data_IF_800451342709
#
_entry.id   IF_800451342709
#
_cell.length_a   1.000
_cell.length_b   1.000
_cell.length_c   1.000
_cell.angle_alpha   90.00
_cell.angle_beta   90.00
_cell.angle_gamma   90.00
#
_symmetry.space_group_name_H-M   'P 1'
#
loop_
_entity.id
_entity.type
_entity.pdbx_description
1 polymer ?
#
# COMPACT_ATOMS: atom_id res chain seq x y z
N UNK A 1 16.84 -15.23 1.94
CA UNK A 1 17.39 -14.22 0.91
C UNK A 1 16.51 -13.54 0.58
N UNK A 2 15.64 -14.20 0.00
CA UNK A 2 14.10 -13.69 -0.63
C UNK A 2 13.37 -13.16 0.12
N UNK A 3 13.23 -13.12 1.15
CA UNK A 3 12.40 -12.69 2.12
C UNK A 3 13.27 -11.05 2.83
N UNK A 4 14.18 -11.40 2.64
CA UNK A 4 14.73 -10.18 3.21
C UNK A 4 15.16 -8.94 1.73
N UNK A 5 15.03 -9.84 0.38
CA UNK A 5 14.86 -8.53 -0.37
C UNK A 5 13.84 -8.21 -0.45
N UNK A 6 12.83 -8.76 -0.14
CA UNK A 6 10.91 -7.87 0.07
C UNK A 6 10.84 -7.18 0.69
N UNK A 7 11.56 -7.35 1.93
CA UNK A 7 11.55 -6.54 3.29
C UNK A 7 12.04 -5.43 3.07
N UNK A 8 13.48 -5.36 2.48
CA UNK A 8 14.10 -4.41 1.91
C UNK A 8 13.76 -3.77 1.03
N UNK A 9 12.89 -4.33 0.10
CA UNK A 9 12.27 -3.55 -1.29
C UNK A 9 11.21 -2.71 -0.27
N UNK A 10 10.35 -3.24 0.40
CA UNK A 10 9.05 -2.69 1.19
C UNK A 10 9.47 -1.55 2.05
N UNK A 11 10.31 -1.88 2.75
CA UNK A 11 11.03 -0.65 3.45
C UNK A 11 11.50 0.69 2.53
N UNK A 12 11.83 0.03 1.84
CA UNK A 12 12.53 1.26 0.67
C UNK A 12 11.58 1.83 -0.44
N UNK A 13 10.62 1.09 -0.40
CA UNK A 13 9.13 1.62 -0.90
C UNK A 13 8.91 2.85 -0.08
N UNK A 14 8.56 2.39 1.20
CA UNK A 14 7.82 3.33 2.59
C UNK A 14 8.95 4.41 2.58
N UNK A 15 9.87 4.36 2.37
CA UNK A 15 11.17 5.25 2.38
C UNK A 15 10.84 6.56 0.76
N UNK A 16 10.50 5.89 0.18
CA UNK A 16 10.27 6.89 -1.33
C UNK A 16 8.91 7.39 -1.13
N UNK A 17 7.78 6.52 -0.83
CA UNK A 17 6.55 7.21 -0.41
C UNK A 17 7.33 8.59 0.78
N UNK A 18 7.61 8.25 1.55
CA UNK A 18 7.75 9.62 2.90
C UNK A 18 8.58 10.53 2.18
N UNK A 19 9.42 10.50 1.00
CA UNK A 19 10.01 11.42 0.72
C UNK A 19 9.00 12.21 -0.59
N UNK A 20 8.00 11.39 -0.77
CA UNK A 20 7.16 12.25 -1.56
C UNK A 20 6.24 12.84 -1.10
N UNK A 21 5.33 12.53 -0.23
CA UNK A 21 5.29 13.13 0.61
C UNK A 21 5.53 14.59 1.39
N UNK A 22 6.88 14.55 1.69
CA UNK A 22 7.87 15.75 2.05
C UNK A 22 7.87 16.74 0.59
N UNK A 23 7.88 15.91 -0.27
CA UNK A 23 8.34 16.69 -1.61
C UNK A 23 6.48 17.55 -1.88
N UNK A 24 5.63 16.75 -1.63
CA UNK A 24 4.29 17.25 -1.77
C UNK A 24 3.86 18.47 -0.89
N UNK A 25 4.38 18.07 0.37
CA UNK A 25 3.85 19.39 1.01
C UNK A 25 4.86 20.30 1.36
N UNK A 26 6.14 20.26 0.68
CA UNK A 26 6.91 21.27 0.90
C UNK A 26 6.93 22.18 -0.60
N UNK A 27 6.01 21.74 -1.47
CA UNK A 27 5.99 21.90 -2.67
C UNK A 27 7.43 22.00 -3.57
N UNK A 28 7.96 21.44 -3.24
CA UNK A 28 9.42 20.88 -3.74
C UNK A 28 9.06 20.47 -5.29
N UNK A 29 8.36 19.17 -5.36
CA UNK A 29 8.12 18.87 -7.00
C UNK A 29 8.02 19.11 -8.31
N UNK A 30 8.43 20.79 -8.11
CA UNK A 30 8.82 21.61 -9.33
C UNK A 30 10.29 22.22 -9.19
N UNK A 31 10.94 21.88 -8.32
CA UNK A 31 12.07 22.61 -7.61
C UNK A 31 13.26 22.67 -9.06
N UNK A 32 13.33 20.89 -9.68
CA UNK A 32 14.35 21.43 -10.54
C UNK A 32 13.70 21.11 -12.05
N UNK A 33 12.87 21.93 -12.27
CA UNK A 33 11.48 22.44 -13.41
C UNK A 33 11.03 20.80 -14.07
N UNK A 34 10.33 21.55 -15.12
CA UNK A 34 9.43 20.82 -15.65
C UNK A 34 10.30 19.73 -16.63
N UNK A 35 10.85 18.96 -16.11
CA UNK A 35 11.89 18.08 -16.80
C UNK A 35 11.86 16.91 -16.09
N UNK A 36 11.67 15.21 -16.89
CA UNK A 36 11.40 14.11 -15.91
C UNK A 36 12.53 12.72 -17.29
N UNK A 37 13.15 12.28 -16.68
CA UNK A 37 13.32 11.89 -15.72
C UNK A 37 14.63 12.77 -15.06
N UNK A 38 15.29 13.41 -16.10
CA UNK A 38 16.27 14.70 -16.13
C UNK A 38 16.14 15.79 -15.48
N UNK A 39 17.04 16.42 -14.77
CA UNK A 39 17.09 17.94 -14.28
C UNK A 39 17.05 18.96 -16.04
N UNK A 40 16.34 20.11 -16.04
CA UNK A 40 16.73 21.10 -16.91
C UNK A 40 18.22 21.08 -17.19
N UNK A 41 19.17 20.78 -16.25
CA UNK A 41 20.69 20.65 -16.25
C UNK A 41 21.30 19.35 -16.62
N UNK A 42 20.91 18.60 -17.11
CA UNK A 42 20.96 16.80 -17.08
C UNK A 42 20.60 16.08 -15.90
N UNK A 43 21.81 15.11 -15.76
CA UNK A 43 21.94 15.05 -14.45
C UNK A 43 21.69 15.63 -13.03
N UNK A 44 22.47 16.56 -12.92
CA UNK A 44 22.27 17.67 -11.56
C UNK A 44 21.65 19.04 -11.87
N UNK A 45 21.09 19.07 -11.07
CA UNK A 45 20.76 20.71 -10.68
C UNK A 45 21.72 21.51 -10.58
N UNK A 46 21.96 23.11 -11.74
CA UNK A 46 22.87 24.01 -11.69
C UNK A 46 23.26 24.39 -10.19
N UNK A 47 22.30 24.23 -9.18
CA UNK A 47 22.64 24.74 -7.87
C UNK A 47 21.68 23.76 -7.07
N UNK A 48 22.45 24.12 -5.65
CA UNK A 48 21.41 23.19 -4.75
C UNK A 48 20.84 23.92 -3.51
N UNK A 49 19.18 24.01 -3.67
CA UNK A 49 18.61 24.73 -2.20
C UNK A 49 18.33 23.02 -1.60
N UNK A 50 16.88 23.18 -0.48
CA UNK A 50 16.76 22.33 0.32
C UNK A 50 15.70 21.34 -0.50
N UNK A 51 15.12 22.43 -1.47
CA UNK A 51 13.36 21.54 -2.16
C UNK A 51 14.20 21.43 -3.67
N UNK A 52 15.44 21.49 -4.14
CA UNK A 52 15.76 20.85 -5.06
C UNK A 52 16.39 19.65 -4.64
N UNK A 53 17.15 19.47 -3.27
CA UNK A 53 17.45 18.38 -2.92
C UNK A 53 16.24 17.50 -2.56
N UNK A 54 15.16 17.36 -2.02
CA UNK A 54 14.71 17.03 -1.58
C UNK A 54 13.58 16.17 -2.97
N UNK A 55 13.39 16.83 -4.06
CA UNK A 55 12.50 16.61 -4.82
C UNK A 55 13.68 15.61 -5.97
N UNK A 56 15.08 15.52 -6.10
CA UNK A 56 16.15 14.70 -6.68
C UNK A 56 16.33 13.70 -5.59
N UNK A 57 16.36 13.57 -4.10
CA UNK A 57 16.44 12.59 -3.13
C UNK A 57 15.39 11.77 -3.51
N UNK A 58 14.16 11.68 -3.67
CA UNK A 58 12.87 11.26 -3.89
C UNK A 58 13.52 10.40 -5.84
N UNK A 59 13.50 11.51 -6.81
CA UNK A 59 13.82 10.57 -7.73
C UNK A 59 15.21 9.38 -7.79
N UNK A 60 16.11 9.65 -7.13
CA UNK A 60 16.91 8.79 -6.61
C UNK A 60 16.73 7.35 -6.12
N UNK A 61 15.98 7.56 -5.37
CA UNK A 61 14.81 7.08 -4.29
C UNK A 61 14.44 6.05 -5.26
N UNK A 62 13.65 6.73 -6.14
CA UNK A 62 12.88 5.94 -6.78
C UNK A 62 13.52 4.89 -8.22
N UNK A 63 14.41 5.16 -8.57
CA UNK A 63 15.26 4.95 -9.08
C UNK A 63 16.02 3.61 -8.63
N UNK A 64 16.27 3.66 -7.14
CA UNK A 64 16.80 2.18 -6.40
C UNK A 64 15.82 1.00 -5.97
N UNK A 65 14.58 1.71 -5.48
CA UNK A 65 13.21 1.05 -5.89
C UNK A 65 13.37 0.18 -7.55
N UNK A 66 12.97 0.52 -8.06
CA UNK A 66 12.75 0.06 -9.48
C UNK A 66 13.64 -1.24 -9.88
N UNK A 67 15.22 -0.98 -9.12
CA UNK A 67 16.35 -2.21 -9.50
C UNK A 67 15.82 -2.99 -8.46
N UNK A 68 15.01 -2.70 -6.91
CA UNK A 68 15.71 -3.88 -6.03
C UNK A 68 13.47 -4.29 -6.92
N UNK A 69 12.85 -3.74 -7.27
CA UNK A 69 11.33 -4.18 -7.55
C UNK A 69 11.91 -5.29 -8.57
N UNK A 70 12.25 -5.09 -9.89
CA UNK A 70 13.11 -6.00 -10.86
C UNK A 70 13.33 -7.43 -10.59
N UNK A 71 14.71 -7.29 -9.37
CA UNK A 71 15.51 -8.56 -8.83
C UNK A 71 14.09 -9.28 -7.77
N UNK A 72 13.35 -8.39 -7.38
CA UNK A 72 12.40 -9.45 -6.27
C UNK A 72 11.34 -9.85 -7.37
N UNK A 73 10.67 -9.40 -8.67
CA UNK A 73 10.25 -10.27 -9.32
C UNK A 73 10.85 -11.29 -9.81
N UNK A 74 12.29 -11.10 -10.41
CA UNK A 74 12.76 -11.89 -10.91
C UNK A 74 13.27 -13.61 -10.62
N UNK A 75 13.63 -13.15 -9.31
CA UNK A 75 13.61 -14.20 -8.10
C UNK A 75 12.38 -14.76 -7.74
N UNK A 76 11.78 -13.91 -7.18
CA UNK A 76 10.71 -14.34 -6.95
C UNK A 76 9.68 -15.54 -7.58
N UNK A 77 9.59 -14.88 -8.66
CA UNK A 77 8.98 -15.86 -9.82
C UNK A 77 9.21 -17.29 -10.35
N UNK A 78 10.97 -16.96 -10.18
CA UNK A 78 11.74 -18.47 -10.43
C UNK A 78 11.22 -19.25 -9.23
N UNK A 79 11.28 -18.33 -7.92
CA UNK A 79 11.28 -19.55 -6.89
C UNK A 79 9.99 -19.61 -6.42
N UNK A 80 9.15 -19.02 -6.58
CA UNK A 80 7.45 -19.65 -5.78
C UNK A 80 6.70 -19.50 -6.62
N UNK A 81 6.89 -20.13 -8.40
CA UNK A 81 6.03 -20.20 -8.92
C UNK A 81 5.04 -20.73 -9.05
N UNK A 82 4.65 -21.41 -7.94
CA UNK A 82 3.37 -22.37 -7.64
C UNK A 82 2.40 -22.02 -6.88
N UNK A 83 3.09 -20.58 -6.33
CA UNK A 83 1.66 -19.63 -5.83
C UNK A 83 1.82 -18.57 -6.53
N UNK A 84 0.24 -18.62 -7.01
CA UNK A 84 -0.29 -17.26 -7.50
C UNK A 84 -0.71 -15.95 -7.13
N UNK A 85 -0.28 -16.22 -5.74
CA UNK A 85 -0.69 -14.95 -4.98
C UNK A 85 0.78 -13.87 -5.34
N UNK A 86 2.15 -14.76 -5.15
CA UNK A 86 3.23 -13.95 -5.15
C UNK A 86 3.52 -13.43 -7.03
N UNK A 87 2.75 -13.63 -8.01
CA UNK A 87 2.72 -13.42 -9.19
C UNK A 87 1.51 -12.63 -9.67
N UNK A 88 0.74 -12.81 -8.45
CA UNK A 88 -0.36 -11.48 -8.83
C UNK A 88 -0.01 -9.92 -7.75
N UNK A 89 0.78 -10.50 -6.86
CA UNK A 89 1.29 -9.15 -5.61
C UNK A 89 2.13 -8.62 -6.72
N UNK A 90 3.52 -9.18 -7.23
CA UNK A 90 4.29 -8.43 -7.78
C UNK A 90 3.59 -7.81 -9.38
N UNK A 91 2.89 -8.68 -10.17
CA UNK A 91 2.37 -7.88 -11.07
C UNK A 91 1.56 -6.56 -10.34
N UNK A 92 0.82 -6.69 -9.65
CA UNK A 92 -0.01 -5.47 -9.02
C UNK A 92 1.20 -4.32 -8.57
N UNK A 93 2.25 -4.32 -8.22
CA UNK A 93 3.39 -3.30 -7.97
C UNK A 93 4.59 -3.49 -8.95
N UNK A 94 4.19 -4.05 -9.81
CA UNK A 94 4.97 -3.45 -11.24
C UNK A 94 4.05 -2.66 -11.72
N UNK A 95 2.90 -2.95 -12.15
CA UNK A 95 2.06 -1.88 -12.70
C UNK A 95 1.78 -0.86 -12.30
N UNK A 96 1.66 -0.96 -10.45
CA UNK A 96 1.01 0.88 -9.78
C UNK A 96 2.26 1.18 -9.13
N UNK A 97 3.70 0.68 -10.19
CA UNK A 97 4.73 1.73 -9.93
C UNK A 97 4.78 2.72 -11.25
N UNK A 98 4.98 1.39 -12.45
CA UNK A 98 4.37 2.12 -13.60
C UNK A 98 3.31 3.43 -13.60
N UNK A 99 2.05 2.92 -12.90
CA UNK A 99 1.05 3.87 -13.00
C UNK A 99 1.22 4.92 -11.99
N UNK A 100 2.30 5.26 -10.85
CA UNK A 100 2.73 6.43 -10.52
C UNK A 100 3.91 6.90 -10.93
N UNK A 101 4.49 6.56 -11.69
CA UNK A 101 5.95 7.15 -12.48
C UNK A 101 4.89 8.22 -13.42
N UNK A 102 3.97 7.49 -14.31
CA UNK A 102 3.21 7.94 -15.63
C UNK A 102 2.25 8.97 -14.68
N UNK A 103 1.83 9.11 -12.97
CA UNK A 103 0.99 10.22 -12.57
C UNK A 103 1.83 11.61 -11.98
N UNK A 104 3.19 11.27 -11.73
CA UNK A 104 4.10 11.77 -11.49
C UNK A 104 4.72 12.60 -12.52
N UNK A 105 4.78 12.02 -13.54
CA UNK A 105 5.26 13.26 -14.73
C UNK A 105 4.03 13.97 -15.11
N UNK A 106 2.82 13.17 -14.88
CA UNK A 106 1.60 14.74 -15.08
C UNK A 106 1.43 15.37 -13.68
N UNK A 107 1.87 15.30 -12.73
CA UNK A 107 1.54 16.30 -11.77
C UNK A 107 2.83 17.61 -11.64
N UNK A 108 3.91 16.88 -12.17
CA UNK A 108 5.07 17.81 -13.10
C UNK A 108 4.59 18.80 -14.09
N UNK A 109 4.08 18.24 -15.17
CA UNK A 109 3.76 18.86 -16.56
C UNK A 109 2.63 19.51 -15.90
N UNK A 110 1.52 19.26 -15.33
CA UNK A 110 0.43 20.20 -14.83
C UNK A 110 0.19 20.58 -14.15
N UNK A 111 1.62 21.05 -13.10
CA UNK A 111 1.35 22.20 -11.66
C UNK A 111 0.77 21.39 -11.10
N UNK A 112 0.76 20.40 -10.41
CA UNK A 112 0.17 19.00 -9.42
C UNK A 112 -1.30 19.73 -9.32
N UNK A 113 -1.91 19.04 -10.24
CA UNK A 113 -3.17 19.53 -9.57
C UNK A 113 -3.83 18.32 -8.05
N UNK A 114 -4.66 19.07 -8.10
CA UNK A 114 -5.09 18.06 -6.68
C UNK A 114 -5.61 16.78 -7.28
N UNK A 115 -6.35 16.35 -7.60
CA UNK A 115 -6.96 15.06 -8.61
C UNK A 115 -5.76 14.32 -9.21
N UNK A 116 -4.76 14.81 -9.40
CA UNK A 116 -3.65 13.58 -10.15
C UNK A 116 -2.62 13.68 -8.66
N UNK A 117 -2.69 14.71 -7.99
CA UNK A 117 -1.64 14.70 -6.87
C UNK A 117 -2.71 13.42 -5.61
N UNK A 118 -3.81 13.31 -5.65
CA UNK A 118 -4.51 12.66 -4.84
C UNK A 118 -4.65 11.21 -5.39
N UNK A 119 -4.39 10.97 -6.76
CA UNK A 119 -4.17 10.21 -7.19
C UNK A 119 -3.11 9.29 -7.55
N UNK A 120 -1.85 10.25 -7.52
CA UNK A 120 -0.93 9.71 -7.44
C UNK A 120 -0.28 8.59 -6.15
N UNK A 121 -1.06 9.60 -4.99
CA UNK A 121 -0.68 9.30 -3.66
C UNK A 121 -1.46 7.93 -3.62
N UNK A 122 -3.09 7.74 -3.96
CA UNK A 122 -3.23 6.15 -4.05
C UNK A 122 -2.54 4.87 -4.49
N UNK A 123 -2.34 5.47 -6.14
CA UNK A 123 -1.64 4.43 -6.37
C UNK A 123 -0.15 4.26 -5.82
N UNK A 124 1.14 4.78 -5.49
CA UNK A 124 1.93 4.59 -4.91
C UNK A 124 1.20 3.81 -3.70
N UNK A 125 0.54 3.92 -3.00
CA UNK A 125 0.28 3.14 -1.81
C UNK A 125 -0.52 1.91 -2.19
N UNK A 126 -1.12 1.15 -3.75
CA UNK A 126 -1.30 0.11 -3.78
C UNK A 126 0.02 -0.43 -4.40
N UNK A 127 0.80 -0.03 -4.62
CA UNK A 127 2.59 -0.81 -5.01
C UNK A 127 2.81 -0.83 -3.32
N UNK A 128 2.66 0.08 -2.68
CA UNK A 128 3.64 -0.30 -1.18
C UNK A 128 2.90 -1.65 -0.61
N UNK A 129 1.60 -1.67 -0.58
CA UNK A 129 0.42 -2.86 -0.12
C UNK A 129 1.05 -4.47 -0.98
N UNK A 130 1.05 -4.33 -1.97
CA UNK A 130 1.29 -5.31 -2.63
C UNK A 130 2.78 -6.09 -2.27
N UNK A 131 3.84 -4.92 -2.10
CA UNK A 131 5.22 -5.39 -1.83
C UNK A 131 5.07 -5.79 -0.39
N UNK A 132 4.36 -5.23 0.61
CA UNK A 132 4.20 -5.16 1.98
C UNK A 132 3.62 -6.99 2.13
N UNK A 133 2.30 -6.74 2.03
CA UNK A 133 1.73 -8.55 1.51
C UNK A 133 2.01 -9.37 0.67
N UNK A 134 3.00 -9.00 0.02
CA UNK A 134 3.92 -10.26 -0.78
C UNK A 134 5.61 -10.60 0.66
N UNK A 135 5.90 -9.90 0.99
CA UNK A 135 7.04 -9.85 2.15
C UNK A 135 6.40 -10.60 2.98
N UNK A 136 4.90 -10.61 3.52
CA UNK A 136 4.22 -11.58 4.41
C UNK A 136 4.32 -12.82 3.78
N UNK A 137 3.88 -13.25 2.62
CA UNK A 137 3.76 -14.49 1.95
C UNK A 137 4.83 -14.97 1.53
N UNK A 138 5.63 -14.24 1.50
CA UNK A 138 7.20 -15.11 1.23
C UNK A 138 7.58 -15.40 2.60
N UNK A 139 7.57 -14.67 3.61
CA UNK A 139 7.85 -15.21 5.00
C UNK A 139 7.40 -15.93 5.33
N UNK A 140 5.89 -16.24 5.19
CA UNK A 140 4.94 -17.50 5.63
C UNK A 140 5.09 -18.99 5.02
N UNK A 141 5.79 -18.70 3.53
CA UNK A 141 6.37 -19.69 2.91
C UNK A 141 7.21 -20.37 2.97
N UNK A 142 8.61 -19.60 3.45
CA UNK A 142 9.73 -19.91 3.95
C UNK A 142 9.90 -20.28 5.17
N UNK A 143 8.89 -19.58 6.21
CA UNK A 143 9.45 -20.02 7.45
C UNK A 143 8.49 -21.56 7.83
N UNK A 144 7.25 -21.67 7.22
CA UNK A 144 6.53 -23.32 6.90
C UNK A 144 7.25 -24.27 6.20
N UNK A 145 8.17 -24.07 5.43
CA UNK A 145 8.54 -25.28 4.48
C UNK A 145 7.50 -25.50 3.12
N UNK A 146 7.06 -24.47 2.94
CA UNK A 146 5.45 -24.89 2.07
C UNK A 146 6.15 -25.64 0.70
N UNK A 147 7.48 -24.82 0.22
CA UNK A 147 7.76 -25.27 -1.13
C UNK A 147 8.19 -26.55 -1.03
N UNK A 148 8.47 -26.86 0.42
CA UNK A 148 9.04 -28.75 0.25
C UNK A 148 7.66 -29.78 0.48
N UNK A 149 6.64 -29.20 1.57
CA UNK A 149 5.37 -29.99 2.15
C UNK A 149 4.48 -29.88 1.19
N UNK A 150 4.08 -28.50 0.61
CA UNK A 150 3.32 -28.60 -0.77
C UNK A 150 2.07 -28.34 -0.13
N UNK A 151 1.85 -27.72 1.10
CA UNK A 151 0.69 -27.40 1.79
C UNK A 151 -0.02 -26.31 1.33
N UNK A 152 -0.89 -25.83 1.58
CA UNK A 152 -1.70 -24.62 1.59
C UNK A 152 -0.66 -23.54 2.18
N UNK A 153 -0.63 -22.33 1.39
CA UNK A 153 -0.55 -21.51 2.27
C UNK A 153 -2.12 -20.72 3.45
N UNK A 154 -3.21 -20.68 3.13
CA UNK A 154 -4.05 -20.42 3.99
C UNK A 154 -4.54 -21.94 4.24
N UNK A 155 -4.95 -22.31 5.36
CA UNK A 155 -5.02 -23.80 5.88
C UNK A 155 -6.45 -23.77 6.17
N UNK A 156 -6.69 -22.55 6.86
CA UNK A 156 -8.47 -22.55 7.20
C UNK A 156 -8.97 -21.45 6.02
N UNK A 157 -10.25 -22.07 5.90
CA UNK A 157 -11.40 -20.96 5.28
C UNK A 157 -11.69 -19.83 5.89
N UNK A 158 -11.87 -18.68 5.62
CA UNK A 158 -12.62 -17.25 6.24
C UNK A 158 -14.53 -17.85 5.43
N UNK A 159 -15.18 -17.27 6.40
CA UNK A 159 -16.57 -16.82 5.67
C UNK A 159 -16.46 -16.18 4.40
N UNK A 160 -17.20 -16.27 3.10
CA UNK A 160 -17.07 -15.56 2.12
C UNK A 160 -17.67 -14.10 2.85
N UNK A 161 -18.58 -13.85 3.58
CA UNK A 161 -19.10 -12.24 3.80
C UNK A 161 -18.17 -12.34 4.74
N UNK A 162 -17.03 -12.36 5.06
CA UNK A 162 -15.97 -11.44 5.81
C UNK A 162 -14.95 -11.39 5.02
N UNK A 163 -14.42 -12.56 3.89
CA UNK A 163 -13.70 -11.85 3.07
C UNK A 163 -14.14 -10.24 1.82
N UNK A 164 -15.36 -10.99 1.82
CA UNK A 164 -16.16 -9.44 0.69
C UNK A 164 -16.06 -8.46 1.70
N UNK A 165 -16.04 -8.27 3.07
CA UNK A 165 -15.88 -7.05 4.01
C UNK A 165 -14.27 -6.72 3.87
N UNK A 166 -13.35 -7.36 4.51
CA UNK A 166 -12.28 -7.10 4.04
C UNK A 166 -11.90 -6.58 3.12
N UNK A 167 -12.17 -7.21 1.93
CA UNK A 167 -11.80 -6.55 0.08
C UNK A 167 -12.87 -5.29 0.48
N UNK A 168 -14.13 -4.94 0.68
CA UNK A 168 -14.72 -3.37 0.87
C UNK A 168 -13.67 -2.15 2.06
N UNK A 169 -13.59 -3.11 3.02
CA UNK A 169 -12.46 -2.30 3.93
C UNK A 169 -11.58 -1.59 2.93
N UNK A 170 -10.48 -3.00 2.16
CA UNK A 170 -9.68 -2.01 1.91
C UNK A 170 -9.52 -0.80 0.28
N UNK A 171 -10.98 -1.46 -0.24
CA UNK A 171 -11.07 0.04 -1.10
C UNK A 171 -12.10 1.24 -0.46
N UNK A 172 -12.59 1.26 0.80
CA UNK A 172 -13.16 2.01 1.62
C UNK A 172 -11.63 3.10 2.06
N UNK A 173 -10.75 2.11 2.71
CA UNK A 173 -9.36 2.83 3.45
C UNK A 173 -8.90 3.58 2.03
N UNK A 174 -8.62 2.54 0.69
CA UNK A 174 -8.22 3.86 -0.27
C UNK A 174 -9.24 4.76 -0.84
N UNK A 175 -10.18 5.17 -1.25
CA UNK A 175 -11.10 5.91 -0.98
C UNK A 175 -10.89 7.38 -0.30
N UNK A 176 -10.91 6.73 1.03
CA UNK A 176 -10.12 7.74 2.13
C UNK A 176 -9.04 8.58 2.07
N UNK A 177 -8.01 7.73 1.95
CA UNK A 177 -6.51 8.49 1.18
C UNK A 177 -6.92 9.08 0.43
N UNK A 178 -7.27 8.86 -0.57
CA UNK A 178 -7.66 9.39 -2.09
C UNK A 178 -8.12 11.06 -1.23
N UNK A 179 -9.25 11.08 -0.88
CA UNK A 179 -10.18 12.06 -0.17
C UNK A 179 -9.29 13.14 0.66
N UNK A 180 -8.83 12.44 1.44
CA UNK A 180 -7.72 12.95 2.42
C UNK A 180 -6.61 13.83 1.68
N UNK A 181 -5.81 12.80 0.47
CA UNK A 181 -4.71 13.47 -0.10
C UNK A 181 -5.37 14.80 -0.68
N UNK A 182 -6.89 14.68 -1.65
CA UNK A 182 -7.05 15.66 -2.25
C UNK A 182 -7.75 16.69 -1.35
N UNK A 183 -8.23 17.07 -0.06
CA UNK A 183 -8.14 17.83 0.87
C UNK A 183 -6.99 19.05 0.99
N UNK A 184 -5.47 17.73 1.46
CA UNK A 184 -4.73 18.43 1.69
C UNK A 184 -4.02 19.15 0.59
N UNK A 185 -4.35 19.11 -1.02
CA UNK A 185 -4.20 19.24 -2.09
C UNK A 185 -4.65 20.58 -2.55
N UNK A 186 -5.81 21.13 -2.03
CA UNK A 186 -7.09 21.74 -2.19
C UNK A 186 -6.44 22.95 -1.40
N UNK A 187 -5.76 22.85 -0.24
CA UNK A 187 -5.68 23.34 0.94
C UNK A 187 -6.53 23.93 1.71
N UNK A 188 -8.00 22.92 1.63
CA UNK A 188 -9.12 23.34 2.60
C UNK A 188 -8.56 22.51 4.12
N UNK A 189 -7.57 21.32 4.45
CA UNK A 189 -7.36 20.89 5.51
C UNK A 189 -6.55 21.99 6.32
N UNK A 190 -6.53 23.40 6.17
CA UNK A 190 -6.09 24.08 7.01
C UNK A 190 -6.92 25.21 7.25
N UNK A 191 -7.75 24.92 6.67
CA UNK A 191 -8.98 26.09 6.56
C UNK A 191 -9.86 26.27 8.09
N UNK A 192 -10.03 25.33 8.62
CA UNK A 192 -10.79 25.00 9.60
C UNK A 192 -10.15 24.38 10.52
N UNK A 193 -10.36 25.27 11.87
CA UNK A 193 -9.86 25.06 13.26
C UNK A 193 -10.46 24.41 14.35
N UNK A 194 -11.79 23.65 14.03
CA UNK A 194 -12.86 22.92 14.97
C UNK A 194 -12.80 21.75 15.11
N UNK A 195 -12.63 21.11 15.89
CA UNK A 195 -12.21 19.70 16.29
C UNK A 195 -13.47 19.25 17.52
N UNK A 196 -14.12 17.80 17.40
CA UNK A 196 -13.85 17.41 16.24
C UNK A 196 -14.94 17.83 15.03
N UNK A 197 -15.66 19.08 15.15
CA UNK A 197 -16.66 19.63 14.62
C UNK A 197 -15.67 21.35 14.28
N UNK A 198 -16.06 21.36 12.93
CA UNK A 198 -15.69 22.54 12.70
C UNK A 198 -16.33 23.45 13.34
N UNK A 199 -16.05 24.43 13.54
CA UNK A 199 -16.33 26.02 14.27
C UNK A 199 -17.32 27.13 13.62
N UNK A 200 -16.56 26.98 12.15
CA UNK A 200 -16.50 28.42 11.49
C UNK A 200 -18.32 28.17 11.21
N UNK A 201 -18.26 29.01 9.91
CA UNK A 201 -19.58 29.43 9.65
C UNK A 201 -19.31 28.90 8.09
N UNK A 202 -20.17 27.91 7.72
CA UNK A 202 -20.60 27.53 7.01
C UNK A 202 -20.78 28.08 5.05
N UNK A 203 -21.31 29.60 5.71
CA UNK A 203 -22.02 30.58 4.38
C UNK A 203 -20.23 31.37 3.93
N UNK A 204 -19.51 31.50 5.15
CA UNK A 204 -17.93 32.06 4.99
C UNK A 204 -16.94 31.05 4.34
N UNK A 205 -17.14 30.15 4.75
CA UNK A 205 -15.87 29.15 3.88
C UNK A 205 -16.14 28.12 2.79
N UNK A 206 -17.61 28.23 2.74
CA UNK A 206 -17.91 27.53 1.33
C UNK A 206 -17.86 26.30 0.97
N UNK A 207 -17.15 26.37 -0.35
CA UNK A 207 -16.96 24.67 -0.29
C UNK A 207 -15.75 24.16 0.31
N UNK A 208 -14.68 25.03 1.01
CA UNK A 208 -13.94 24.41 2.31
C UNK A 208 -14.64 23.96 3.08
N UNK A 209 -15.63 24.28 3.60
CA UNK A 209 -16.22 23.78 5.06
C UNK A 209 -16.91 22.15 4.54
N UNK A 210 -17.49 22.28 3.53
CA UNK A 210 -18.19 21.25 3.01
C UNK A 210 -17.01 19.99 2.84
N UNK A 211 -15.92 20.23 1.95
CA UNK A 211 -14.99 19.26 1.24
C UNK A 211 -14.44 18.64 3.21
N UNK A 212 -13.86 19.77 4.20
CA UNK A 212 -13.36 18.89 5.42
C UNK A 212 -14.63 17.98 5.93
N UNK A 213 -15.81 18.73 6.04
CA UNK A 213 -17.12 17.52 6.88
C UNK A 213 -17.24 16.45 5.85
N UNK A 214 -17.23 16.57 4.81
CA UNK A 214 -16.74 15.24 4.25
C UNK A 214 -15.91 14.52 4.21
N UNK A 215 -14.56 14.65 4.09
CA UNK A 215 -13.46 14.03 5.05
C UNK A 215 -13.49 13.56 6.17
N UNK A 216 -14.37 14.20 7.20
CA UNK A 216 -14.66 14.16 8.71
C UNK A 216 -15.35 12.92 8.96
N UNK A 217 -16.76 12.49 7.81
CA UNK A 217 -17.72 11.58 7.65
C UNK A 217 -17.14 10.66 7.13
N UNK A 218 -16.26 10.86 6.05
CA UNK A 218 -15.25 9.28 5.63
C UNK A 218 -14.72 8.92 6.63
N UNK A 219 -13.97 9.68 7.48
CA UNK A 219 -13.07 9.19 8.42
C UNK A 219 -14.34 8.28 9.37
N UNK A 220 -15.04 9.25 10.02
CA UNK A 220 -16.14 7.77 10.96
C UNK A 220 -17.01 6.48 10.27
N UNK A 221 -17.27 6.86 8.95
CA UNK A 221 -17.75 5.74 8.30
C UNK A 221 -16.32 4.59 8.00
N UNK A 222 -15.44 4.81 8.27
CA UNK A 222 -14.11 4.03 8.32
C UNK A 222 -14.00 3.14 9.67
N UNK A 223 -14.29 4.13 10.71
CA UNK A 223 -14.38 3.28 12.19
C UNK A 223 -15.58 2.48 12.35
N UNK A 224 -16.58 3.01 12.20
CA UNK A 224 -17.70 2.04 12.00
C UNK A 224 -17.31 0.77 11.11
N UNK A 225 -17.03 0.82 9.71
CA UNK A 225 -16.32 -0.73 9.02
C UNK A 225 -15.14 -1.35 9.97
N UNK A 226 -14.44 -0.74 10.17
CA UNK A 226 -13.13 -1.71 11.43
C UNK A 226 -13.63 -2.13 12.33
N UNK A 227 -14.77 -1.83 13.02
CA UNK A 227 -15.60 -2.13 14.11
C UNK A 227 -16.08 -3.66 13.86
N UNK A 228 -17.26 -3.19 12.50
CA UNK A 228 -17.80 -4.38 11.89
C UNK A 228 -16.46 -5.56 11.42
N UNK A 229 -15.54 -5.25 10.65
CA UNK A 229 -14.48 -6.04 10.63
C UNK A 229 -13.79 -6.77 11.89
N UNK A 230 -13.73 -5.98 12.71
CA UNK A 230 -13.19 -6.60 14.11
C UNK A 230 -14.39 -7.37 14.58
N UNK A 231 -15.55 -7.34 15.14
CA UNK A 231 -16.44 -8.32 15.12
C UNK A 231 -16.89 -9.10 14.83
N UNK A 232 -16.47 -8.87 13.30
CA UNK A 232 -16.47 -10.08 11.91
C UNK A 232 -15.51 -10.97 12.29
N UNK A 233 -13.94 -10.67 12.88
CA UNK A 233 -12.89 -11.51 13.10
C UNK A 233 -13.38 -12.24 13.73
N UNK A 234 -13.79 -11.54 14.94
CA UNK A 234 -13.64 -12.63 16.18
C UNK A 234 -14.93 -14.27 16.24
N UNK A 235 -15.61 -13.83 14.65
CA UNK A 235 -16.65 -15.00 14.57
C UNK A 235 -15.62 -15.91 13.54
N UNK A 236 -14.35 -16.00 13.29
CA UNK A 236 -13.45 -16.49 12.87
C UNK A 236 -12.38 -17.73 13.20
N UNK A 237 -13.32 -18.76 14.32
CA UNK A 237 -12.56 -19.05 15.25
C UNK A 237 -11.18 -20.00 15.31
N UNK A 238 -11.02 -20.18 14.15
CA UNK A 238 -9.86 -21.02 13.19
C UNK A 238 -9.43 -20.07 13.18
N UNK A 239 -8.83 -18.89 12.55
CA UNK A 239 -8.13 -17.69 12.52
C UNK A 239 -8.11 -16.41 12.92
N UNK A 240 -7.94 -16.56 14.32
CA UNK A 240 -7.63 -15.54 15.46
C UNK A 240 -6.99 -14.38 15.22
N UNK A 241 -5.97 -14.67 14.07
CA UNK A 241 -5.45 -13.17 13.34
C UNK A 241 -6.03 -12.22 12.73
N UNK A 242 -7.64 -12.68 12.29
CA UNK A 242 -8.21 -11.31 11.91
C UNK A 242 -9.22 -10.30 13.14
N UNK A 243 -8.89 -11.21 14.22
CA UNK A 243 -9.34 -10.12 15.43
C UNK A 243 -8.62 -9.33 15.97
N UNK A 244 -7.02 -10.05 16.27
CA UNK A 244 -6.27 -9.34 16.15
C UNK A 244 -6.09 -8.38 15.26
N UNK A 245 -5.92 -8.32 14.06
CA UNK A 245 -5.36 -7.37 13.23
C UNK A 245 -6.54 -6.34 13.16
N UNK A 246 -7.83 -6.79 13.21
CA UNK A 246 -9.14 -5.75 13.48
C UNK A 246 -8.89 -5.14 14.90
N UNK A 247 -8.19 -5.25 15.86
CA UNK A 247 -8.13 -4.38 16.91
C UNK A 247 -7.16 -3.64 16.87
N UNK A 248 -5.23 -4.02 15.88
CA UNK A 248 -4.55 -3.26 15.74
C UNK A 248 -5.60 -1.95 14.83
N UNK A 249 -6.07 -2.55 13.79
CA UNK A 249 -6.87 -1.18 12.76
C UNK A 249 -7.59 -0.11 13.60
N UNK A 250 -8.33 -0.70 14.15
CA UNK A 250 -8.85 0.50 15.56
C UNK A 250 -8.03 1.17 16.37
N UNK A 251 -7.05 0.54 16.83
CA UNK A 251 -5.83 1.68 17.23
C UNK A 251 -5.51 2.36 16.03
N UNK A 252 -4.58 2.02 15.53
CA UNK A 252 -4.74 3.14 14.20
C UNK A 252 -5.74 3.81 14.07
N UNK A 253 -6.78 2.91 13.80
CA UNK A 253 -8.09 4.44 13.54
C UNK A 253 -8.23 5.62 14.51
N UNK A 254 -7.68 5.42 15.99
CA UNK A 254 -8.24 6.26 16.59
C UNK A 254 -6.70 7.04 16.83
N UNK A 255 -5.63 6.99 16.76
CA UNK A 255 -4.44 7.51 16.00
C UNK A 255 -4.39 8.31 15.06
N UNK A 256 -5.03 8.05 14.22
CA UNK A 256 -5.15 9.03 13.02
C UNK A 256 -6.47 9.80 13.20
N UNK A 257 -7.12 9.85 14.49
CA UNK A 257 -8.27 11.07 14.65
C UNK A 257 -7.57 11.51 15.03
N UNK A 258 -6.61 11.21 16.38
CA UNK A 258 -5.20 12.13 17.19
C UNK A 258 -4.29 12.76 16.33
N UNK A 259 -3.61 12.19 15.42
CA UNK A 259 -3.11 13.09 13.87
C UNK A 259 -3.80 13.94 13.37
N UNK A 260 -5.17 13.42 12.86
CA UNK A 260 -5.68 14.60 12.48
C UNK A 260 -5.90 16.16 13.20
N UNK A 261 -6.75 15.55 14.80
CA UNK A 261 -6.95 17.36 15.55
C UNK A 261 -4.86 17.35 15.46
N UNK A 262 -3.70 16.94 15.79
CA UNK A 262 -2.44 17.23 15.53
C UNK A 262 -1.95 18.21 14.52
N UNK A 263 -2.83 17.74 13.09
CA UNK A 263 -2.70 18.58 11.91
C UNK A 263 -3.63 19.75 12.36
N UNK A 264 -4.53 19.48 12.79
CA UNK A 264 -5.06 21.28 12.91
C UNK A 264 -4.39 22.24 14.26
N UNK A 265 -4.32 21.45 15.39
CA UNK A 265 -3.53 22.05 16.60
C UNK A 265 -2.20 22.86 16.15
N UNK A 266 -1.19 22.09 15.23
CA UNK A 266 -0.09 22.35 15.23
C UNK A 266 0.12 23.51 13.64
N UNK A 267 -0.66 23.81 13.46
CA UNK A 267 -0.92 24.83 11.95
C UNK A 267 0.24 24.14 10.96
N UNK A 268 -0.71 22.32 10.91
CA UNK A 268 -0.32 21.69 9.87
C UNK A 268 1.39 21.57 9.38
N UNK A 269 2.12 21.26 10.64
CA UNK A 269 3.16 21.30 11.31
C UNK A 269 4.06 19.68 10.08
N UNK A 270 5.03 19.79 9.52
CA UNK A 270 5.16 18.57 8.91
C UNK A 270 5.32 17.70 9.59
N UNK A 271 5.71 17.52 10.65
CA UNK A 271 5.92 16.32 11.95
C UNK A 271 4.59 15.71 12.04
N UNK A 272 3.73 16.37 12.20
CA UNK A 272 2.00 15.92 11.95
C UNK A 272 1.16 15.64 10.84
N UNK A 273 1.90 16.42 9.75
CA UNK A 273 1.48 15.33 8.34
C UNK A 273 2.55 14.48 7.86
N UNK A 274 3.40 13.94 8.15
CA UNK A 274 4.39 12.85 7.77
C UNK A 274 3.56 12.05 9.08
N UNK A 275 3.20 12.32 10.21
CA UNK A 275 2.72 11.43 10.84
C UNK A 275 1.59 10.18 10.98
N UNK A 276 0.51 11.49 10.59
CA UNK A 276 -0.88 11.14 10.06
C UNK A 276 -0.71 10.26 8.49
N UNK A 277 0.16 10.75 7.76
CA UNK A 277 0.16 9.70 6.41
C UNK A 277 0.58 8.44 6.54
N UNK A 278 1.48 8.33 8.21
CA UNK A 278 2.34 7.05 8.18
C UNK A 278 1.69 6.01 8.47
N UNK A 279 0.26 7.03 9.53
CA UNK A 279 -0.74 6.06 10.42
C UNK A 279 -1.64 5.12 9.27
N UNK A 280 -2.27 6.14 8.46
CA UNK A 280 -3.18 5.62 7.47
C UNK A 280 -2.49 4.88 6.44
N UNK A 281 -1.07 5.02 6.00
CA UNK A 281 -0.17 3.63 4.85
C UNK A 281 0.25 2.63 5.77
N UNK A 282 -0.34 2.41 7.11
CA UNK A 282 0.46 1.11 7.81
C UNK A 282 -1.25 0.34 8.05
N UNK A 283 -1.78 1.60 8.32
CA UNK A 283 -3.38 0.88 8.23
C UNK A 283 -4.09 0.16 7.05
N UNK A 284 -3.66 1.01 5.99
CA UNK A 284 -4.06 0.48 4.66
C UNK A 284 -3.33 -1.11 4.30
N UNK A 285 -1.82 -0.86 4.84
CA UNK A 285 -1.01 -2.12 4.56
C UNK A 285 -1.46 -3.54 5.45
N UNK A 286 -2.26 -3.04 6.69
CA UNK A 286 -2.63 -4.31 7.73
C UNK A 286 -4.35 -4.32 7.26
N UNK A 287 -4.72 -3.61 6.58
CA UNK A 287 -6.21 -4.05 6.05
C UNK A 287 -6.16 -4.81 4.58
N UNK A 288 -4.60 -4.90 3.75
CA UNK A 288 -4.31 -4.81 2.32
C UNK A 288 -4.23 -6.65 2.92
N UNK A 289 -3.10 -6.51 4.17
CA UNK A 289 -2.72 -8.09 4.30
C UNK A 289 -4.78 -8.99 4.88
N UNK A 290 -5.23 -8.17 5.52
CA UNK A 290 -6.21 -9.30 5.97
C UNK A 290 -6.98 -8.94 4.62
N UNK A 291 -7.40 -8.35 3.80
CA UNK A 291 -8.21 -8.86 2.16
C UNK A 291 -7.42 -10.17 1.58
N UNK A 292 -6.20 -10.26 1.88
CA UNK A 292 -5.17 -11.38 1.60
C UNK A 292 -5.33 -12.31 1.91
N UNK A 293 -5.35 -12.43 3.17
CA UNK A 293 -5.40 -13.52 3.87
C UNK A 293 -6.47 -14.26 4.04
N UNK A 294 -8.21 -13.65 3.47
CA UNK A 294 -9.04 -14.12 3.47
C UNK A 294 -9.53 -14.32 2.12
N UNK A 295 -8.64 -14.26 1.17
CA UNK A 295 -9.15 -15.27 0.12
C UNK A 295 -8.79 -16.17 -0.07
N UNK A 296 -9.70 -17.18 -0.51
CA UNK A 296 -10.11 -18.59 -0.68
C UNK A 296 -8.74 -19.13 -1.37
N UNK A 297 -8.46 -20.69 -0.66
CA UNK A 297 -6.80 -21.25 -1.32
C UNK A 297 -7.27 -21.37 -2.50
N UNK A 298 -6.17 -21.23 -3.65
CA UNK A 298 -6.42 -21.80 -4.80
C UNK A 298 -5.99 -23.07 -4.91
N UNK A 299 -6.41 -23.83 -5.74
CA UNK A 299 -6.46 -25.50 -6.01
C UNK A 299 -5.31 -25.50 -6.66
N UNK A 300 -4.15 -26.14 -6.19
CA UNK A 300 -2.46 -26.27 -6.20
C UNK A 300 -2.50 -27.47 -6.71
N UNK A 301 -2.11 -27.68 -8.16
CA UNK A 301 -1.66 -29.12 -8.00
C UNK A 301 -0.30 -30.12 -7.49
N UNK A 302 -0.65 -31.08 -6.89
CA UNK A 302 -0.01 -31.32 -5.77
C UNK A 302 1.43 -32.15 -6.10
N UNK A 303 2.52 -32.03 -5.44
CA UNK A 303 3.58 -32.45 -6.23
C UNK A 303 4.00 -33.80 -6.41
N UNK A 304 2.86 -35.05 -5.91
CA UNK A 304 2.53 -36.00 -6.00
C UNK A 304 2.10 -36.30 -7.58
N UNK A 305 1.57 -35.63 -8.30
CA UNK A 305 1.62 -35.81 -9.55
C UNK A 305 2.79 -36.07 -10.38
N UNK A 306 3.75 -35.46 -10.14
CA UNK A 306 5.18 -36.10 -11.25
C UNK A 306 6.16 -36.76 -10.58
N UNK A 307 6.15 -37.50 -9.03
CA UNK A 307 6.47 -38.98 -8.66
C UNK A 307 5.21 -39.87 -8.84
N UNK A 308 4.34 -40.06 -8.98
CA UNK A 308 3.63 -40.77 -9.64
C UNK A 308 4.00 -41.13 -11.69
N UNK A 309 3.86 -40.23 -12.09
CA UNK A 309 3.95 -40.05 -13.56
C UNK A 309 5.53 -40.55 -13.76
N UNK A 310 6.32 -40.09 -13.23
CA UNK A 310 7.65 -40.62 -13.10
C UNK A 310 8.27 -42.27 -12.68
N UNK A 311 7.25 -42.94 -11.61
CA UNK A 311 6.65 -44.15 -11.60
C UNK A 311 5.81 -44.95 -12.83
N UNK A 312 5.23 -44.16 -13.08
CA UNK A 312 4.81 -44.99 -14.41
C UNK A 312 4.95 -45.14 -15.66
N UNK A 313 5.80 -44.24 -16.31
CA UNK A 313 7.09 -43.94 -16.86
C UNK A 313 7.82 -44.64 -16.54
N UNK A 314 8.62 -45.15 -15.59
CA UNK A 314 9.83 -46.06 -15.37
C UNK A 314 9.59 -47.53 -15.49
N UNK A 315 7.77 -47.62 -14.66
CA UNK A 315 7.33 -48.86 -14.89
C UNK A 315 6.99 -49.45 -15.99
N UNK A 316 6.38 -48.53 -17.12
CA UNK A 316 6.54 -48.90 -18.90
C UNK A 316 7.54 -49.31 -19.61
N UNK A 317 8.59 -48.66 -19.18
CA UNK A 317 9.95 -48.60 -19.69
C UNK A 317 10.61 -50.10 -18.90
N UNK A 318 10.27 -50.46 -18.36
CA UNK A 318 10.63 -51.71 -17.30
C UNK A 318 9.88 -53.12 -18.00
N UNK A 319 8.42 -52.83 -18.53
CA UNK A 319 7.51 -53.54 -19.27
C UNK A 319 7.69 -53.93 -20.44
N UNK A 320 8.21 -52.21 -20.97
CA UNK A 320 8.25 -53.15 -23.05
C UNK A 320 10.14 -53.75 -23.00
N UNK A 321 10.94 -53.87 -22.11
CA UNK A 321 12.00 -54.49 -21.88
C UNK A 321 12.48 -55.80 -21.47
N UNK A 322 11.33 -56.63 -21.13
CA UNK A 322 10.66 -57.80 -21.06
C UNK A 322 10.15 -58.62 -21.58
#
# INVERSE_FOLDING_TARGET
>A
MTFWLAFVTSVWMLLVNMFGFVDTFTNSSLSLGRTWPFTQHGLFPASWDAAKFIEYAHRVLVSVLLMLLIALTVISWRKYRRYIEVKVLTMIAIVFVFAEAALGAMAVLMVSPPAVVATHMGVALIAFVAVTVLTTVIGSIDRRKLLQTGDPLRQHPVSTSYARWTWLGLLYVLAAIYFGSYVASTGAGGALQGWPFPTENAAVYGHYFWIDVAHRTIALGLVILLIGLTVGGRKQKNRPEFYKSGIVALLLTAMQAVSGALLIYSMLSIWAYVIHVCIVTTLFALVGYMAVQALPEPQRQHATDGQERGRTRQSNKKSILA
#
